data_IF_137098460047
#
_entry.id   IF_137098460047
#
_cell.length_a   1.000
_cell.length_b   1.000
_cell.length_c   1.000
_cell.angle_alpha   90.00
_cell.angle_beta   90.00
_cell.angle_gamma   90.00
#
_symmetry.space_group_name_H-M   'P 1'
#
loop_
_entity.id
_entity.type
_entity.pdbx_description
1 polymer ?
#
# COMPACT_ATOMS: atom_id res chain seq x y z
N UNK A 1 54.67 -2.54 28.14
CA UNK A 1 53.76 -2.05 28.98
C UNK A 1 53.25 -0.83 29.06
N UNK A 2 51.90 -0.08 29.49
CA UNK A 2 51.35 1.12 29.58
C UNK A 2 50.54 1.00 30.54
N UNK A 3 50.35 2.10 31.41
CA UNK A 3 49.53 2.42 32.35
C UNK A 3 47.78 3.02 31.84
N UNK A 4 46.93 2.32 31.99
CA UNK A 4 45.53 3.15 31.11
C UNK A 4 45.12 4.22 31.96
N UNK A 5 45.36 5.23 30.98
CA UNK A 5 44.74 6.58 32.02
C UNK A 5 43.64 6.76 31.88
N UNK A 6 42.80 5.66 31.74
CA UNK A 6 41.50 5.70 32.19
C UNK A 6 40.66 4.99 33.46
N UNK A 7 41.45 3.85 33.30
CA UNK A 7 41.50 3.30 34.86
C UNK A 7 42.95 2.78 35.99
N UNK A 8 44.20 3.28 35.28
CA UNK A 8 45.78 3.27 36.03
C UNK A 8 45.84 2.19 36.10
N UNK A 9 45.08 0.79 35.17
CA UNK A 9 45.84 -0.37 34.94
C UNK A 9 46.78 -0.69 33.89
N UNK A 10 48.06 -1.83 34.49
CA UNK A 10 49.27 -1.40 33.79
C UNK A 10 48.91 -3.21 32.64
N UNK A 11 48.88 -2.61 31.47
CA UNK A 11 49.04 -3.33 30.46
C UNK A 11 49.54 -3.49 30.02
N UNK A 12 49.96 -4.56 28.21
CA UNK A 12 50.37 -4.74 27.08
C UNK A 12 49.97 -3.76 26.25
N UNK A 13 51.38 -2.96 25.87
CA UNK A 13 50.79 -1.53 24.81
C UNK A 13 50.72 -2.07 23.33
N UNK A 14 51.15 -3.55 23.11
CA UNK A 14 50.70 -4.20 21.88
C UNK A 14 48.87 -4.42 22.16
N UNK A 15 47.94 -3.83 22.93
CA UNK A 15 46.66 -4.13 22.79
C UNK A 15 45.98 -3.15 22.62
N UNK A 16 45.02 -2.93 21.51
CA UNK A 16 44.01 -2.02 20.94
C UNK A 16 43.30 -1.67 22.25
N UNK A 17 42.88 -2.09 23.21
CA UNK A 17 42.04 -1.54 24.18
C UNK A 17 42.73 -1.74 25.32
N UNK A 18 42.40 -1.14 26.81
CA UNK A 18 43.06 -1.76 27.77
C UNK A 18 41.93 -2.90 28.24
N UNK A 19 42.38 -4.50 28.96
CA UNK A 19 41.27 -5.17 28.82
C UNK A 19 40.87 -5.25 29.68
N UNK A 20 41.00 -4.14 30.90
CA UNK A 20 40.30 -4.21 32.05
C UNK A 20 38.90 -3.17 32.33
N UNK A 21 39.38 -1.76 31.64
CA UNK A 21 38.25 -1.16 30.84
C UNK A 21 37.70 -0.75 29.89
N UNK A 22 38.82 -1.32 29.02
CA UNK A 22 37.88 -1.20 27.12
C UNK A 22 38.38 0.49 26.76
N UNK A 23 39.14 0.95 27.70
CA UNK A 23 39.50 2.51 27.47
C UNK A 23 41.00 2.16 26.33
N UNK A 24 40.77 3.16 25.48
CA UNK A 24 41.25 3.14 24.18
C UNK A 24 42.69 3.25 24.31
N UNK A 25 43.81 2.31 23.67
CA UNK A 25 45.38 2.76 23.59
C UNK A 25 45.70 3.86 22.87
N UNK A 26 45.69 4.96 23.19
CA UNK A 26 45.79 6.31 22.80
C UNK A 26 47.45 6.74 21.86
N UNK A 27 48.47 5.59 22.54
CA UNK A 27 49.49 5.70 22.41
C UNK A 27 49.45 4.67 20.61
N UNK A 28 49.21 3.85 20.91
CA UNK A 28 49.20 2.38 20.06
C UNK A 28 48.26 3.31 18.42
N UNK A 29 47.42 3.76 18.86
CA UNK A 29 46.53 4.47 18.07
C UNK A 29 46.78 5.58 17.41
N UNK A 30 47.14 6.30 17.80
CA UNK A 30 48.22 7.47 17.08
C UNK A 30 49.30 7.09 16.83
N UNK A 31 50.18 5.65 17.08
CA UNK A 31 51.24 5.14 16.43
C UNK A 31 50.84 4.42 15.16
N UNK A 32 49.98 3.91 14.78
CA UNK A 32 48.91 3.37 13.76
C UNK A 32 48.39 4.15 13.11
N UNK A 33 48.06 5.71 13.21
CA UNK A 33 48.12 6.75 12.18
C UNK A 33 49.06 7.43 12.05
N UNK A 34 50.39 7.34 12.76
CA UNK A 34 51.56 7.88 11.83
C UNK A 34 52.16 7.08 11.20
N UNK A 35 52.25 5.90 11.38
CA UNK A 35 52.45 4.60 10.21
C UNK A 35 52.13 4.41 9.04
N UNK A 36 50.66 5.15 9.17
CA UNK A 36 49.60 5.10 7.70
C UNK A 36 49.85 5.91 6.88
N UNK A 37 49.96 7.25 7.77
CA UNK A 37 50.13 9.03 7.32
C UNK A 37 51.46 8.79 6.43
N UNK A 38 52.25 8.19 7.32
CA UNK A 38 54.02 8.16 6.63
C UNK A 38 54.43 7.11 5.19
N UNK A 39 53.32 5.80 5.44
CA UNK A 39 52.89 4.96 3.89
C UNK A 39 52.47 6.04 2.76
N UNK A 40 50.97 6.75 3.36
CA UNK A 40 50.36 7.43 2.12
C UNK A 40 51.32 8.92 1.96
N UNK A 41 52.32 8.99 2.68
CA UNK A 41 53.16 10.21 2.10
C UNK A 41 54.34 9.23 1.28
N UNK A 42 54.85 8.53 1.71
CA UNK A 42 55.58 7.16 0.69
C UNK A 42 55.27 6.85 -0.23
N UNK A 43 53.43 6.36 -0.91
CA UNK A 43 53.09 6.57 -1.39
C UNK A 43 52.69 8.26 -2.95
N UNK A 44 52.48 8.82 -2.05
CA UNK A 44 52.35 9.86 -3.03
C UNK A 44 53.29 10.13 -3.48
N UNK A 45 54.93 9.90 -2.36
CA UNK A 45 56.10 10.42 -3.32
C UNK A 45 56.49 9.37 -4.49
N UNK A 46 55.76 8.08 -4.56
CA UNK A 46 55.95 7.42 -5.51
C UNK A 46 54.67 7.93 -6.87
N UNK A 47 53.78 8.39 -6.34
CA UNK A 47 52.80 9.03 -7.40
C UNK A 47 53.36 10.48 -8.01
N UNK A 48 54.32 10.87 -6.97
CA UNK A 48 54.72 12.79 -7.77
C UNK A 48 56.44 12.28 -8.12
N UNK A 49 56.81 11.28 -8.09
CA UNK A 49 57.87 10.34 -8.99
C UNK A 49 57.22 9.42 -10.43
N UNK A 50 55.74 9.46 -10.17
CA UNK A 50 55.58 8.47 -11.35
C UNK A 50 55.68 9.29 -12.98
N UNK A 51 55.10 10.89 -13.04
CA UNK A 51 55.15 11.66 -14.06
C UNK A 51 56.65 11.64 -14.67
N UNK A 52 57.52 11.39 -14.14
CA UNK A 52 59.30 11.40 -14.91
C UNK A 52 59.35 10.06 -15.30
N UNK A 53 58.86 8.65 -14.76
CA UNK A 53 58.90 7.22 -15.68
C UNK A 53 57.76 7.53 -16.63
N UNK A 54 56.85 8.22 -17.25
CA UNK A 54 55.06 7.68 -17.57
C UNK A 54 55.25 8.85 -18.52
N UNK A 55 56.35 10.09 -18.33
CA UNK A 55 55.73 11.15 -19.39
C UNK A 55 57.24 10.94 -20.51
N UNK A 56 58.25 9.88 -19.99
CA UNK A 56 59.13 9.30 -21.28
C UNK A 56 58.53 8.97 -22.62
N UNK A 57 57.35 8.55 -22.75
CA UNK A 57 57.11 8.01 -24.08
C UNK A 57 55.75 8.56 -23.95
N UNK A 58 55.34 8.76 -25.29
CA UNK A 58 53.85 9.16 -25.52
C UNK A 58 52.85 8.20 -25.38
N UNK A 59 51.74 7.78 -24.69
CA UNK A 59 50.81 6.57 -24.33
C UNK A 59 50.77 7.15 -25.77
N UNK A 60 50.40 5.80 -25.95
CA UNK A 60 49.72 5.30 -27.58
C UNK A 60 47.95 5.94 -27.53
N UNK A 61 47.82 6.13 -28.94
CA UNK A 61 46.25 7.17 -29.11
C UNK A 61 45.26 6.14 -28.70
N UNK A 62 45.73 5.08 -29.20
CA UNK A 62 44.78 3.62 -28.26
C UNK A 62 44.04 3.77 -27.10
N UNK A 63 45.31 3.70 -26.07
CA UNK A 63 45.36 3.82 -24.61
C UNK A 63 44.44 4.56 -23.55
N UNK A 64 44.50 6.22 -24.45
CA UNK A 64 43.98 7.29 -24.36
C UNK A 64 42.54 7.07 -24.85
N UNK A 65 42.04 6.50 -25.47
CA UNK A 65 40.56 6.42 -26.67
C UNK A 65 40.42 5.41 -25.39
N UNK A 66 41.10 4.51 -25.18
CA UNK A 66 40.34 3.36 -24.12
C UNK A 66 40.04 3.41 -22.54
N UNK A 67 41.13 4.47 -22.00
CA UNK A 67 40.43 5.52 -20.61
C UNK A 67 39.34 6.37 -21.06
N UNK A 68 39.12 6.94 -21.88
CA UNK A 68 38.01 8.06 -21.99
C UNK A 68 36.90 7.15 -22.34
N UNK A 69 36.90 6.02 -23.07
CA UNK A 69 35.40 5.28 -23.58
C UNK A 69 35.27 4.93 -21.90
N UNK A 70 36.41 4.00 -21.06
CA UNK A 70 36.10 3.85 -19.23
C UNK A 70 35.45 4.68 -18.45
N UNK A 71 35.90 5.80 -18.77
CA UNK A 71 35.27 7.12 -18.01
C UNK A 71 33.93 7.63 -18.27
N UNK A 72 33.75 7.71 -19.80
CA UNK A 72 32.17 7.97 -20.05
C UNK A 72 31.19 6.73 -19.93
N UNK A 73 31.70 5.37 -19.97
CA UNK A 73 30.52 4.42 -19.63
C UNK A 73 30.29 4.63 -17.49
N UNK A 74 31.36 4.56 -17.14
CA UNK A 74 31.18 5.28 -15.35
C UNK A 74 30.60 6.29 -15.39
N UNK A 75 30.36 7.09 -15.59
CA UNK A 75 29.43 8.85 -15.93
C UNK A 75 28.06 8.01 -15.93
N UNK A 76 27.96 7.52 -17.69
CA UNK A 76 26.48 6.92 -17.42
C UNK A 76 25.92 6.05 -16.39
N UNK A 77 27.22 4.99 -16.21
CA UNK A 77 26.22 4.57 -15.04
C UNK A 77 26.27 5.21 -14.16
N UNK A 78 26.69 5.97 -13.20
CA UNK A 78 26.33 6.85 -12.21
C UNK A 78 25.05 7.34 -12.49
N UNK A 79 24.91 8.41 -13.34
CA UNK A 79 23.95 9.38 -14.13
C UNK A 79 22.10 8.12 -14.45
N UNK A 80 22.70 7.33 -14.63
CA UNK A 80 21.24 5.94 -14.40
C UNK A 80 21.12 5.83 -13.37
N UNK A 81 21.73 5.52 -12.15
CA UNK A 81 21.70 5.13 -10.90
C UNK A 81 21.35 6.33 -10.21
N UNK A 82 21.62 7.47 -10.26
CA UNK A 82 20.95 8.71 -10.19
C UNK A 82 19.51 9.27 -10.30
N UNK A 83 18.91 8.92 -11.66
CA UNK A 83 17.88 8.75 -11.96
C UNK A 83 17.39 7.98 -11.63
N UNK A 84 17.35 7.00 -11.77
CA UNK A 84 16.46 5.57 -11.34
C UNK A 84 16.16 5.69 -9.47
N UNK A 85 17.53 6.30 -8.85
CA UNK A 85 17.03 6.56 -7.36
C UNK A 85 15.76 7.79 -6.96
N UNK A 86 16.48 8.54 -7.84
CA UNK A 86 15.25 9.81 -7.61
C UNK A 86 13.90 9.75 -8.18
N UNK A 87 13.38 8.75 -9.31
CA UNK A 87 12.39 8.31 -9.41
C UNK A 87 11.47 7.56 -9.37
N UNK A 88 12.41 6.00 -8.27
CA UNK A 88 11.97 5.57 -7.09
C UNK A 88 11.32 6.53 -6.09
N UNK A 89 12.16 7.48 -5.62
CA UNK A 89 11.79 8.21 -4.27
C UNK A 89 10.79 9.18 -4.70
N UNK A 90 10.64 9.66 -5.83
CA UNK A 90 9.63 10.37 -6.20
C UNK A 90 8.54 9.61 -6.29
N UNK A 91 8.26 8.66 -7.39
CA UNK A 91 7.41 7.43 -7.34
C UNK A 91 6.74 7.61 -5.77
N UNK A 92 7.50 6.94 -4.79
CA UNK A 92 6.83 6.66 -3.08
C UNK A 92 6.68 7.89 -2.89
N UNK A 93 6.67 9.11 -2.98
CA UNK A 93 6.37 10.25 -2.60
C UNK A 93 5.21 10.41 -2.82
N UNK A 94 4.70 10.04 -4.10
CA UNK A 94 3.35 10.42 -4.65
C UNK A 94 2.58 9.40 -3.96
N UNK A 95 3.02 8.29 -4.24
CA UNK A 95 2.04 7.11 -3.58
C UNK A 95 1.90 7.34 -2.05
N UNK A 96 3.00 7.76 -1.27
CA UNK A 96 2.63 8.15 0.16
C UNK A 96 1.53 9.24 0.40
N UNK A 97 1.57 10.51 -0.39
CA UNK A 97 0.67 11.31 -0.56
C UNK A 97 -0.96 11.38 -1.37
N UNK A 98 -1.00 10.00 -1.61
CA UNK A 98 -2.14 9.36 -2.28
C UNK A 98 -2.90 8.67 -1.06
N UNK A 99 -1.61 8.09 -0.67
CA UNK A 99 -2.14 7.64 0.51
C UNK A 99 -2.88 7.98 2.11
N UNK A 100 -2.20 8.88 2.15
CA UNK A 100 -2.21 9.80 3.00
C UNK A 100 -3.85 11.13 2.48
N UNK A 101 -4.34 11.07 1.54
CA UNK A 101 -5.31 11.75 1.03
C UNK A 101 -6.42 10.56 1.22
N UNK A 102 -6.20 9.46 0.55
CA UNK A 102 -7.37 8.62 1.03
C UNK A 102 -7.82 8.34 2.40
N UNK A 103 -6.63 8.29 2.99
CA UNK A 103 -6.83 7.55 4.51
C UNK A 103 -7.62 8.95 5.54
N UNK A 104 -7.32 9.96 5.32
CA UNK A 104 -8.18 11.44 5.35
C UNK A 104 -9.36 11.19 5.28
N UNK A 105 -9.81 11.17 3.72
CA UNK A 105 -10.89 10.71 3.20
C UNK A 105 -11.93 9.42 4.12
N UNK A 106 -10.71 7.67 4.46
CA UNK A 106 -11.41 7.42 5.22
C UNK A 106 -12.00 7.75 6.55
N UNK A 107 -11.11 8.48 7.51
CA UNK A 107 -11.77 8.74 8.79
C UNK A 107 -12.49 9.94 8.75
N UNK A 108 -12.55 10.65 7.43
CA UNK A 108 -13.73 11.29 7.39
C UNK A 108 -15.40 11.07 7.46
N UNK A 109 -15.12 9.63 6.78
CA UNK A 109 -16.25 8.80 6.66
C UNK A 109 -16.89 9.00 4.63
N UNK A 110 -15.88 9.80 4.45
CA UNK A 110 -15.99 9.66 2.82
C UNK A 110 -16.06 9.19 2.07
N UNK A 111 -16.22 7.89 1.92
CA UNK A 111 -16.26 7.09 1.14
C UNK A 111 -16.70 7.42 -0.33
N UNK A 112 -17.35 7.88 -0.98
CA UNK A 112 -17.73 8.54 -1.91
C UNK A 112 -16.82 9.52 -2.49
N UNK A 113 -15.94 9.64 -1.73
CA UNK A 113 -14.42 10.80 -2.24
C UNK A 113 -13.32 9.68 -2.87
N UNK A 114 -13.49 8.90 -1.95
CA UNK A 114 -12.35 8.00 -2.11
C UNK A 114 -13.09 7.29 -3.26
N UNK A 115 -14.06 6.62 -3.73
CA UNK A 115 -14.24 6.47 -5.03
C UNK A 115 -13.84 7.03 -6.31
N UNK A 116 -14.32 8.26 -5.60
CA UNK A 116 -13.91 9.51 -7.40
C UNK A 116 -12.37 9.55 -6.87
N UNK A 117 -11.35 9.64 -5.93
CA UNK A 117 -10.04 10.26 -5.68
C UNK A 117 -9.49 8.95 -6.65
N UNK A 118 -9.91 7.38 -6.32
CA UNK A 118 -9.41 6.53 -6.87
C UNK A 118 -9.44 6.25 -8.62
N UNK A 119 -10.71 7.15 -9.31
CA UNK A 119 -10.63 7.17 -10.52
C UNK A 119 -8.96 8.20 -11.17
N UNK A 120 -9.00 9.01 -10.24
CA UNK A 120 -7.91 9.95 -10.48
C UNK A 120 -6.27 9.65 -10.53
N UNK A 121 -6.01 8.67 -9.50
CA UNK A 121 -5.04 8.01 -9.30
C UNK A 121 -4.85 7.28 -10.59
N UNK A 122 -3.93 7.05 -11.33
CA UNK A 122 -4.02 5.82 -12.23
C UNK A 122 -3.95 4.83 -11.79
N UNK A 123 -4.69 4.01 -11.71
CA UNK A 123 -4.92 2.72 -10.86
C UNK A 123 -3.44 1.70 -11.51
N UNK A 124 -2.16 2.03 -10.68
CA UNK A 124 -1.28 0.72 -10.92
C UNK A 124 -1.99 -0.17 -9.68
N UNK A 125 -2.31 -1.16 -10.05
CA UNK A 125 -2.58 -2.66 -9.06
C UNK A 125 -1.93 -2.69 -7.82
N UNK A 126 -1.19 -1.99 -7.24
CA UNK A 126 -0.46 -1.78 -5.92
C UNK A 126 -1.38 -2.57 -4.66
N UNK A 127 -0.82 -3.79 -4.54
CA UNK A 127 -1.27 -4.11 -2.48
C UNK A 127 -1.93 -3.27 -2.11
N UNK A 128 -0.95 -1.82 -1.52
CA UNK A 128 -1.44 -0.60 -0.87
C UNK A 128 -2.91 -0.39 -0.94
N UNK A 129 -3.29 -0.44 -2.01
CA UNK A 129 -4.54 0.55 -2.14
C UNK A 129 -5.79 -0.84 -1.88
N UNK A 130 -5.55 -1.70 -1.47
CA UNK A 130 -6.68 -2.99 -1.53
C UNK A 130 -7.92 -2.53 -0.84
N UNK A 131 -7.05 -1.80 0.44
CA UNK A 131 -8.50 -1.04 1.01
C UNK A 131 -9.31 -0.55 0.30
N UNK A 132 -8.96 0.17 -0.03
CA UNK A 132 -9.57 1.66 -0.70
C UNK A 132 -10.57 1.19 -1.89
N UNK A 133 -9.91 0.14 -2.19
CA UNK A 133 -10.55 -0.67 -3.69
C UNK A 133 -11.71 -1.58 -3.51
N UNK A 134 -11.71 -2.04 -2.50
CA UNK A 134 -12.88 -2.92 -2.09
C UNK A 134 -13.90 -1.61 -1.18
N UNK A 135 -13.44 -0.89 -0.41
CA UNK A 135 -14.61 -0.02 -0.29
C UNK A 135 -14.93 0.86 -1.91
N UNK A 136 -13.84 1.05 -3.07
CA UNK A 136 -14.65 1.51 -3.76
C UNK A 136 -15.59 0.99 -4.51
N UNK A 137 -15.62 -0.31 -4.61
CA UNK A 137 -15.91 -1.90 -4.85
C UNK A 137 -18.03 -1.37 -4.30
N UNK A 138 -17.94 -1.51 -3.05
CA UNK A 138 -19.39 -1.65 -2.77
C UNK A 138 -19.65 0.13 -2.77
N UNK A 139 -18.95 0.92 -2.55
CA UNK A 139 -19.96 2.22 -3.24
C UNK A 139 -20.23 2.32 -4.38
N UNK A 140 -19.31 1.93 -5.56
CA UNK A 140 -19.78 1.61 -6.96
C UNK A 140 -21.43 0.73 -6.61
N UNK A 141 -21.79 -0.18 -6.47
CA UNK A 141 -22.80 -0.74 -5.99
C UNK A 141 -23.83 0.27 -5.68
N UNK A 142 -23.51 0.81 -4.50
CA UNK A 142 -24.53 1.90 -4.13
C UNK A 142 -24.84 2.85 -5.14
N UNK A 143 -23.74 3.68 -5.54
CA UNK A 143 -24.11 4.14 -7.02
C UNK A 143 -25.01 4.14 -8.00
N UNK A 144 -25.39 2.26 -8.07
CA UNK A 144 -26.37 2.02 -9.05
C UNK A 144 -28.00 2.06 -8.38
N UNK A 145 -28.35 2.20 -7.15
CA UNK A 145 -28.94 2.42 -6.37
C UNK A 145 -29.98 3.44 -7.59
N UNK A 146 -31.03 3.44 -7.60
CA UNK A 146 -32.08 4.54 -8.32
C UNK A 146 -33.31 4.28 -7.58
N UNK A 147 -33.89 6.05 -7.46
CA UNK A 147 -35.35 5.94 -6.56
C UNK A 147 -36.53 5.20 -7.79
N UNK A 148 -37.25 3.84 -6.93
CA UNK A 148 -37.85 3.22 -8.12
C UNK A 148 -39.53 4.37 -7.28
N UNK A 149 -40.30 4.73 -8.43
CA UNK A 149 -41.28 5.29 -8.62
C UNK A 149 -42.47 4.19 -7.96
N UNK A 150 -43.18 5.14 -7.56
CA UNK A 150 -44.90 4.23 -6.81
C UNK A 150 -45.45 3.62 -8.03
N UNK A 151 -45.27 4.10 -9.42
CA UNK A 151 -45.75 3.73 -10.94
C UNK A 151 -44.96 2.50 -11.02
N UNK A 152 -43.53 2.67 -11.51
CA UNK A 152 -42.88 1.43 -11.39
C UNK A 152 -43.19 0.32 -10.59
N UNK A 153 -43.25 0.34 -9.42
CA UNK A 153 -43.40 -0.45 -7.99
C UNK A 153 -44.81 -0.95 -8.22
N UNK A 154 -45.62 -0.45 -8.75
CA UNK A 154 -47.25 -1.01 -8.68
C UNK A 154 -47.05 -1.49 -9.86
N UNK A 155 -46.38 -1.34 -11.34
CA UNK A 155 -46.35 -2.24 -12.46
C UNK A 155 -46.10 -3.19 -12.30
N UNK A 156 -44.76 -3.48 -11.08
CA UNK A 156 -43.81 -5.02 -11.00
C UNK A 156 -44.70 -5.67 -10.15
N UNK A 157 -45.12 -5.07 -8.91
CA UNK A 157 -46.18 -6.03 -8.42
C UNK A 157 -47.45 -6.50 -9.30
N UNK A 158 -48.45 -6.04 -10.08
CA UNK A 158 -49.28 -6.57 -11.09
C UNK A 158 -48.87 -7.36 -12.16
N UNK A 159 -47.85 -7.04 -12.26
CA UNK A 159 -47.29 -8.24 -13.50
C UNK A 159 -45.86 -9.61 -12.55
N UNK A 160 -46.13 -9.50 -11.34
CA UNK A 160 -45.45 -10.44 -10.78
C UNK A 160 -43.98 -10.62 -11.07
N UNK A 161 -43.12 -9.19 -11.14
CA UNK A 161 -42.05 -9.16 -11.98
C UNK A 161 -40.62 -8.96 -10.79
N UNK A 162 -40.88 -9.57 -9.98
CA UNK A 162 -39.90 -9.81 -8.77
C UNK A 162 -38.23 -9.39 -9.27
N UNK A 163 -37.80 -10.20 -10.10
CA UNK A 163 -37.07 -9.85 -10.68
C UNK A 163 -36.23 -8.41 -11.84
N UNK A 164 -37.44 -7.59 -11.87
CA UNK A 164 -37.10 -6.45 -11.91
C UNK A 164 -36.71 -5.32 -11.00
N UNK A 165 -36.84 -6.03 -9.65
CA UNK A 165 -36.36 -4.86 -8.61
C UNK A 165 -34.70 -4.92 -8.10
N UNK A 166 -34.16 -4.51 -9.51
CA UNK A 166 -32.99 -4.30 -9.73
C UNK A 166 -31.91 -3.96 -8.13
N UNK A 167 -32.05 -2.93 -7.60
CA UNK A 167 -31.75 -2.39 -6.54
C UNK A 167 -31.73 -3.50 -5.09
N UNK A 168 -32.45 -4.46 -5.51
CA UNK A 168 -31.71 -5.44 -4.36
C UNK A 168 -30.18 -6.78 -4.85
N UNK A 169 -30.59 -6.30 -5.82
CA UNK A 169 -29.72 -7.68 -6.43
C UNK A 169 -28.10 -6.91 -5.85
N UNK A 170 -28.06 -5.56 -6.22
CA UNK A 170 -27.06 -4.60 -5.77
C UNK A 170 -26.65 -4.33 -4.10
N UNK A 171 -28.11 -4.24 -3.77
CA UNK A 171 -27.63 -4.77 -2.12
C UNK A 171 -26.92 -5.87 -1.67
N UNK A 172 -27.84 -6.83 -2.44
CA UNK A 172 -27.11 -8.31 -2.26
C UNK A 172 -25.39 -8.35 -2.48
N UNK A 173 -25.44 -7.20 -3.59
CA UNK A 173 -23.73 -7.75 -3.82
C UNK A 173 -22.93 -6.80 -2.48
N UNK A 174 -23.34 -5.99 -2.09
CA UNK A 174 -22.53 -4.68 -1.37
C UNK A 174 -22.42 -6.01 0.07
N UNK A 175 -23.51 -6.30 0.55
CA UNK A 175 -23.81 -7.22 1.62
C UNK A 175 -22.88 -8.79 1.29
N UNK A 176 -22.80 -8.89 0.40
CA UNK A 176 -21.33 -10.31 -0.03
C UNK A 176 -20.13 -9.20 0.26
N UNK A 177 -19.46 -8.45 -0.46
CA UNK A 177 -18.61 -8.16 -0.07
C UNK A 177 -18.04 -7.48 1.53
N UNK A 178 -19.48 -7.19 2.06
CA UNK A 178 -19.09 -7.03 4.06
C UNK A 178 -19.23 -8.42 4.00
N UNK A 179 -19.86 -8.98 4.02
CA UNK A 179 -19.35 -10.58 4.11
C UNK A 179 -17.98 -11.36 4.30
N UNK A 180 -17.24 -11.09 2.93
CA UNK A 180 -16.04 -11.75 2.24
C UNK A 180 -14.87 -10.94 3.20
N UNK A 181 -15.45 -9.47 3.18
CA UNK A 181 -14.17 -8.46 4.31
C UNK A 181 -14.17 -9.54 5.92
N UNK A 182 -15.64 -9.56 6.59
CA UNK A 182 -15.38 -10.26 7.97
C UNK A 182 -14.84 -11.50 7.87
N UNK A 183 -15.28 -12.18 6.85
CA UNK A 183 -14.66 -13.60 6.87
C UNK A 183 -13.22 -13.66 6.53
N UNK A 184 -12.90 -12.80 5.76
CA UNK A 184 -11.24 -12.28 5.85
C UNK A 184 -10.80 -11.33 7.14
N UNK A 185 -11.72 -11.26 8.55
CA UNK A 185 -11.38 -10.79 9.52
C UNK A 185 -11.05 -9.25 9.57
N UNK A 186 -11.21 -8.63 8.15
CA UNK A 186 -11.15 -7.22 7.79
C UNK A 186 -9.44 -6.73 7.82
N UNK A 187 -9.34 -7.66 6.80
CA UNK A 187 -7.79 -7.53 6.19
C UNK A 187 -7.26 -6.44 6.43
N UNK A 188 -7.60 -5.49 5.54
CA UNK A 188 -7.22 -4.33 5.73
C UNK A 188 -7.47 -3.01 6.71
N UNK A 189 -8.23 -3.49 7.71
CA UNK A 189 -8.52 -2.37 8.99
C UNK A 189 -10.03 -1.20 8.19
N UNK A 190 -10.74 -2.09 7.43
CA UNK A 190 -12.11 -1.51 6.52
C UNK A 190 -13.09 -1.72 7.44
N UNK A 191 -12.90 -1.96 8.96
CA UNK A 191 -14.35 -2.30 10.06
C UNK A 191 -15.01 -1.14 9.55
N UNK A 192 -14.82 -0.11 9.75
CA UNK A 192 -16.21 1.57 9.70
C UNK A 192 -16.60 1.48 8.34
N UNK A 193 -16.06 1.04 7.21
CA UNK A 193 -16.54 1.39 6.20
C UNK A 193 -17.84 -0.02 5.93
N UNK A 194 -17.12 -1.18 6.09
CA UNK A 194 -18.23 -2.11 5.94
C UNK A 194 -19.03 -2.56 7.11
N UNK A 195 -18.97 -1.65 8.32
CA UNK A 195 -20.12 -1.66 9.37
C UNK A 195 -21.49 -0.30 8.61
N UNK A 196 -20.72 0.72 7.74
CA UNK A 196 -21.36 2.00 6.94
C UNK A 196 -22.30 0.91 6.29
N UNK A 197 -21.86 0.54 5.28
CA UNK A 197 -22.68 -0.42 4.20
C UNK A 197 -23.41 -0.99 4.34
N UNK A 198 -23.14 -2.17 5.29
CA UNK A 198 -24.09 -3.33 5.68
C UNK A 198 -25.47 -2.33 6.67
N UNK A 199 -24.99 -1.16 7.26
CA UNK A 199 -26.32 -0.89 7.69
C UNK A 199 -26.50 -0.14 6.85
N UNK A 200 -26.62 0.84 6.34
CA UNK A 200 -27.08 1.63 4.71
C UNK A 200 -27.75 0.60 4.25
N UNK A 201 -27.73 -1.06 4.04
CA UNK A 201 -28.41 -1.58 3.02
C UNK A 201 -29.33 -2.18 3.99
N UNK A 202 -29.27 -2.62 5.21
CA UNK A 202 -30.44 -3.05 5.84
C UNK A 202 -31.55 -1.73 5.76
N UNK A 203 -30.88 -0.44 6.31
CA UNK A 203 -31.61 0.80 6.02
C UNK A 203 -32.28 0.93 4.98
N UNK A 204 -31.95 0.76 3.55
CA UNK A 204 -32.20 0.46 2.51
C UNK A 204 -33.65 -0.14 1.99
N UNK A 205 -33.07 -1.37 2.47
CA UNK A 205 -34.44 -2.47 2.40
C UNK A 205 -35.49 -2.04 3.49
N UNK A 206 -35.21 -1.37 4.27
CA UNK A 206 -36.24 -1.08 5.78
C UNK A 206 -37.16 -0.14 4.65
N UNK A 207 -36.27 0.92 4.18
CA UNK A 207 -36.98 2.15 4.29
C UNK A 207 -38.11 1.58 2.91
N UNK A 208 -37.63 1.24 1.50
CA UNK A 208 -37.84 1.46 0.30
C UNK A 208 -38.88 -0.13 0.07
N UNK A 209 -38.90 -0.95 0.56
CA UNK A 209 -39.19 -2.75 0.49
C UNK A 209 -40.10 -3.11 2.16
N UNK A 210 -39.69 -2.26 2.95
CA UNK A 210 -40.45 -2.88 4.34
C UNK A 210 -39.97 -3.78 5.06
N UNK A 211 -38.56 -4.57 4.73
CA UNK A 211 -38.08 -5.76 5.05
C UNK A 211 -37.36 -5.59 6.15
N UNK A 212 -37.32 -6.31 6.87
CA UNK A 212 -36.36 -6.27 8.51
C UNK A 212 -35.22 -6.74 8.18
N UNK A 213 -34.41 -6.22 8.67
CA UNK A 213 -32.95 -6.84 9.29
C UNK A 213 -32.51 -8.74 9.34
N UNK A 214 -34.10 -8.83 10.96
CA UNK A 214 -33.63 -10.70 10.98
C UNK A 214 -34.32 -10.92 9.87
N UNK A 215 -35.44 -10.72 8.56
CA UNK A 215 -36.00 -11.21 7.34
C UNK A 215 -35.01 -11.39 6.54
N UNK A 216 -33.97 -10.36 5.98
CA UNK A 216 -32.27 -10.39 5.72
C UNK A 216 -31.86 -11.64 5.73
N UNK A 217 -31.30 -11.27 7.13
CA UNK A 217 -30.74 -12.60 8.33
C UNK A 217 -31.29 -13.69 7.88
N UNK A 218 -32.86 -14.53 7.80
CA UNK A 218 -33.52 -15.66 7.49
C UNK A 218 -33.04 -15.85 6.42
N UNK A 219 -32.86 -15.57 5.50
CA UNK A 219 -32.92 -15.75 3.81
C UNK A 219 -31.60 -16.09 3.48
N UNK A 220 -30.58 -15.44 4.31
CA UNK A 220 -28.89 -15.68 3.85
C UNK A 220 -29.25 -17.20 4.81
N UNK A 221 -29.06 -17.25 5.80
CA UNK A 221 -29.55 -18.80 6.74
C UNK A 221 -29.93 -20.04 6.31
N UNK A 222 -31.02 -19.42 5.63
CA UNK A 222 -31.64 -20.53 4.77
C UNK A 222 -30.95 -21.07 3.65
N UNK A 223 -30.19 -20.15 2.80
CA UNK A 223 -29.54 -20.62 1.54
C UNK A 223 -27.89 -21.04 2.17
N UNK A 224 -27.50 -20.73 3.35
CA UNK A 224 -26.28 -21.50 3.84
C UNK A 224 -25.55 -20.30 4.40
N UNK A 225 -25.73 -19.19 4.14
CA UNK A 225 -24.65 -18.32 4.07
C UNK A 225 -24.87 -17.08 3.24
N UNK A 226 -23.96 -16.19 2.96
CA UNK A 226 -23.97 -15.44 1.73
C UNK A 226 -22.61 -15.51 1.46
N UNK A 227 -22.33 -15.98 0.35
CA UNK A 227 -21.52 -16.00 -0.26
C UNK A 227 -21.39 -15.95 -2.10
N UNK A 228 -20.56 -16.08 -3.01
CA UNK A 228 -20.50 -15.65 -4.73
C UNK A 228 -21.90 -17.30 -4.98
N UNK A 229 -21.55 -18.66 -4.79
CA UNK A 229 -22.74 -19.26 -4.82
C UNK A 229 -24.31 -19.49 -4.95
N UNK A 230 -24.52 -19.01 -4.16
CA UNK A 230 -25.25 -18.49 -3.02
C UNK A 230 -26.40 -17.07 -3.15
N UNK A 231 -25.13 -16.51 -3.97
CA UNK A 231 -25.88 -14.93 -3.69
C UNK A 231 -27.38 -14.78 -4.58
N UNK A 232 -27.42 -15.36 -5.56
CA UNK A 232 -28.15 -15.23 -6.86
C UNK A 232 -30.03 -15.97 -6.24
N UNK A 233 -29.63 -16.58 -5.39
CA UNK A 233 -30.61 -17.79 -4.92
C UNK A 233 -31.01 -16.51 -3.70
N UNK A 234 -30.32 -15.79 -2.71
CA UNK A 234 -30.55 -14.83 -1.60
C UNK A 234 -31.16 -14.09 -2.26
N UNK A 235 -30.95 -13.46 -3.42
CA UNK A 235 -31.22 -12.38 -4.01
C UNK A 235 -32.68 -12.66 -4.98
N UNK A 236 -33.18 -13.61 -5.05
CA UNK A 236 -34.10 -14.76 -5.67
C UNK A 236 -35.46 -13.94 -4.45
N UNK A 237 -34.87 -14.75 -3.26
CA UNK A 237 -35.95 -14.87 -2.38
C UNK A 237 -36.45 -13.55 -1.49
N UNK A 238 -35.12 -12.67 -1.94
CA UNK A 238 -35.23 -11.45 -1.43
C UNK A 238 -36.34 -10.13 -2.43
N UNK A 239 -36.49 -10.63 -3.65
CA UNK A 239 -37.33 -10.07 -4.16
C UNK A 239 -38.53 -10.28 -4.38
N UNK A 240 -38.65 -11.41 -4.47
CA UNK A 240 -40.16 -12.33 -3.86
C UNK A 240 -40.72 -12.00 -2.45
N UNK A 241 -39.43 -11.91 -1.69
CA UNK A 241 -40.39 -10.96 -0.37
C UNK A 241 -40.58 -9.50 -0.47
N UNK A 242 -39.92 -8.79 -1.23
CA UNK A 242 -40.42 -7.32 -1.90
C UNK A 242 -41.71 -7.25 -2.05
N UNK A 243 -41.88 -8.01 -3.34
CA UNK A 243 -42.92 -8.23 -4.00
C UNK A 243 -44.40 -8.06 -2.65
N UNK A 244 -43.64 -9.22 -1.88
CA UNK A 244 -44.96 -9.67 -1.21
C UNK A 244 -45.37 -8.35 0.02
N UNK A 245 -44.48 -7.78 0.61
CA UNK A 245 -44.40 -6.42 1.03
C UNK A 245 -45.06 -5.38 0.69
N UNK A 246 -44.78 -5.31 -0.66
CA UNK A 246 -45.40 -4.08 -1.54
C UNK A 246 -47.24 -4.47 -1.95
N UNK A 247 -47.14 -5.43 -2.50
CA UNK A 247 -48.88 -5.76 -2.38
C UNK A 247 -49.34 -5.41 -1.25
N UNK A 248 -49.00 -5.95 0.02
CA UNK A 248 -49.86 -5.61 1.59
C UNK A 248 -49.58 -4.01 1.19
N UNK A 249 -49.01 -3.62 1.16
CA UNK A 249 -48.94 -1.59 1.12
C UNK A 249 -49.95 -1.20 0.47
N UNK A 250 -49.91 -1.69 -0.75
CA UNK A 250 -50.67 -1.48 -2.10
C UNK A 250 -52.23 -1.88 -1.79
N UNK A 251 -52.69 -2.60 -0.88
CA UNK A 251 -54.45 -2.84 -0.48
C UNK A 251 -54.77 -2.28 0.79
#
# INVERSE_FOLDING_TARGET
MIICKNCGAEYDDEQDRCPYCGGDNFGKSVQVHEDMMNELKREKRQWEKMPEKVAGKGMSWTAKLGIAAVIMVAVICIIVFIVSSISHKVSYRVEQKNLEKLESLYQSGDYEGICEYLKTVEYTYQSYFDKYTEIAGMQRYLNYLNDEDDFYLQWIVENDKADALSNISYIVSILNECQEAADAYYKYEEEDAVAYYKEYCYDYMKEHYEISEDEIKSCIDKAGGLNYDNKDQITEALQELAIDCLKNKME
#
